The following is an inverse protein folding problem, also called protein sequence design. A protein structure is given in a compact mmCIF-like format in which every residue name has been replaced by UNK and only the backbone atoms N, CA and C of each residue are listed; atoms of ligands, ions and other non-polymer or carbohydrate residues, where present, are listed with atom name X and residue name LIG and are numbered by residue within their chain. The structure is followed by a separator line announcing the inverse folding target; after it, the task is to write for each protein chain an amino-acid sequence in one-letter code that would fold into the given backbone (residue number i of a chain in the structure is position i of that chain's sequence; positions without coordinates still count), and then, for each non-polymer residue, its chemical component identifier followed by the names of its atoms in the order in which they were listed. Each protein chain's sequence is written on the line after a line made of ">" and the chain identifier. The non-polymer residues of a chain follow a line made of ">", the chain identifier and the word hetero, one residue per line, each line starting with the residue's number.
data_IF_402637913904
#
_entry.id   IF_402637913904
#
_cell.length_a   1.000
_cell.length_b   1.000
_cell.length_c   1.000
_cell.angle_alpha   90.00
_cell.angle_beta   90.00
_cell.angle_gamma   90.00
#
_symmetry.space_group_name_H-M   'P 1'
#
loop_
_entity.id
_entity.type
_entity.pdbx_description
1 polymer ?
#
# COMPACT_ATOMS: atom_id res chain seq x y z
N UNK A 1 -15.63 5.50 20.02
CA UNK A 1 -16.35 4.90 20.29
C UNK A 1 -15.79 4.03 21.89
N UNK A 2 -14.58 3.36 21.22
CA UNK A 2 -14.03 2.72 22.21
C UNK A 2 -12.68 3.44 23.25
N UNK A 3 -12.60 4.83 22.42
CA UNK A 3 -11.51 5.51 23.21
C UNK A 3 -10.37 5.03 23.06
N UNK A 4 -9.88 4.58 22.24
CA UNK A 4 -8.61 4.23 21.55
C UNK A 4 -8.58 3.81 19.97
N UNK A 5 -7.34 3.76 19.49
CA UNK A 5 -6.79 3.27 17.85
C UNK A 5 -5.38 2.20 17.89
N UNK A 6 -5.39 1.73 17.87
CA UNK A 6 -4.59 0.19 18.02
C UNK A 6 -3.87 0.39 16.76
N UNK A 7 -4.59 -0.45 15.76
CA UNK A 7 -3.98 -0.50 14.51
C UNK A 7 -4.54 0.58 13.63
N UNK A 8 -3.77 1.38 13.02
CA UNK A 8 -4.54 1.71 11.21
C UNK A 8 -3.86 1.08 10.01
N UNK A 9 -4.50 0.60 9.28
CA UNK A 9 -4.27 0.23 7.80
C UNK A 9 -4.49 0.87 7.02
N UNK A 10 -3.51 1.57 6.24
CA UNK A 10 -3.97 2.37 5.04
C UNK A 10 -3.83 1.40 4.03
N UNK A 11 -4.88 0.85 3.25
CA UNK A 11 -5.00 -0.31 2.15
C UNK A 11 -5.78 0.95 1.16
N UNK A 12 -6.64 1.52 1.13
CA UNK A 12 -7.43 1.78 -0.04
C UNK A 12 -6.39 2.37 -1.28
N UNK A 13 -6.49 2.24 -2.40
CA UNK A 13 -5.32 2.29 -3.28
C UNK A 13 -6.24 2.38 -4.51
N UNK A 14 -5.52 2.98 -5.81
CA UNK A 14 -5.72 2.69 -7.19
C UNK A 14 -4.15 2.49 -8.30
N UNK A 15 -4.99 1.92 -9.18
CA UNK A 15 -3.74 1.20 -9.76
C UNK A 15 -3.91 1.46 -11.26
N UNK A 16 -4.36 3.12 -11.96
CA UNK A 16 -4.54 3.24 -13.08
C UNK A 16 -3.01 3.20 -13.65
N UNK A 17 -3.40 2.36 -14.93
CA UNK A 17 -1.66 2.59 -15.80
C UNK A 17 -2.23 2.73 -17.32
N UNK A 18 -1.21 3.31 -18.01
CA UNK A 18 -1.19 3.91 -19.01
C UNK A 18 0.14 4.38 -19.49
N UNK A 19 0.58 4.29 -20.87
CA UNK A 19 2.06 5.19 -21.14
C UNK A 19 1.39 6.49 -20.92
N UNK A 20 2.55 7.48 -20.50
CA UNK A 20 2.67 8.46 -19.98
C UNK A 20 2.45 9.52 -21.46
N UNK A 21 2.45 9.15 -22.45
CA UNK A 21 2.16 9.33 -23.67
C UNK A 21 0.74 10.02 -23.84
N UNK A 22 -0.56 9.22 -23.30
CA UNK A 22 -1.70 8.96 -23.26
C UNK A 22 -2.29 9.85 -22.56
N UNK A 23 -1.27 10.66 -21.60
CA UNK A 23 -1.78 11.82 -20.56
C UNK A 23 -3.13 12.02 -20.20
N UNK A 24 -3.23 10.52 -19.53
CA UNK A 24 -4.65 10.27 -18.35
C UNK A 24 -4.77 11.41 -17.35
N UNK A 25 -4.48 12.52 -17.19
CA UNK A 25 -4.54 13.22 -16.27
C UNK A 25 -5.41 13.27 -15.00
N UNK A 26 -6.40 12.85 -15.42
CA UNK A 26 -7.43 12.52 -14.13
C UNK A 26 -6.89 11.22 -13.38
N UNK A 27 -6.81 10.25 -14.29
CA UNK A 27 -6.01 9.25 -13.63
C UNK A 27 -4.86 9.34 -12.94
N UNK A 28 -3.79 9.76 -13.17
CA UNK A 28 -2.86 10.72 -12.49
C UNK A 28 -3.38 11.29 -11.05
N UNK A 29 -4.03 12.37 -11.19
CA UNK A 29 -4.39 13.08 -9.56
C UNK A 29 -5.41 12.32 -9.45
N UNK A 30 -6.59 11.51 -9.34
CA UNK A 30 -6.82 10.73 -8.44
C UNK A 30 -6.16 9.42 -7.83
N UNK A 31 -4.71 8.59 -8.43
CA UNK A 31 -3.86 7.91 -7.81
C UNK A 31 -3.21 8.37 -7.17
N UNK A 32 -2.69 9.73 -6.75
CA UNK A 32 -2.16 10.23 -6.41
C UNK A 32 -2.63 11.28 -4.99
N UNK A 33 -3.81 11.40 -5.41
CA UNK A 33 -4.79 12.06 -4.31
C UNK A 33 -5.20 10.71 -3.44
N UNK A 34 -5.45 9.50 -3.49
CA UNK A 34 -5.81 8.25 -2.60
C UNK A 34 -4.53 8.02 -2.25
N UNK A 35 -3.55 7.44 -3.13
CA UNK A 35 -2.60 6.13 -2.67
C UNK A 35 -1.18 7.57 -1.83
N UNK A 36 -1.41 8.51 -1.67
CA UNK A 36 -0.52 9.59 -1.02
C UNK A 36 -1.32 10.09 -0.18
N UNK A 37 -1.76 11.06 -0.52
CA UNK A 37 -2.84 11.35 0.01
C UNK A 37 -3.60 11.12 1.27
N UNK A 38 -4.50 10.10 0.93
CA UNK A 38 -4.67 9.17 1.61
C UNK A 38 -4.29 8.32 2.45
N UNK A 39 -2.87 8.13 2.60
CA UNK A 39 -2.00 7.24 3.72
C UNK A 39 -1.67 8.84 4.65
N UNK A 40 -1.78 9.59 4.09
CA UNK A 40 -0.92 10.85 5.09
C UNK A 40 -2.32 11.76 6.00
N UNK A 41 -3.36 11.46 5.39
CA UNK A 41 -4.82 11.70 6.12
C UNK A 41 -4.88 10.40 7.01
N UNK A 42 -4.91 9.61 6.80
CA UNK A 42 -5.19 8.38 8.00
C UNK A 42 -3.72 8.53 9.14
N UNK A 43 -2.39 8.81 8.33
CA UNK A 43 -1.37 9.08 9.78
C UNK A 43 -2.00 10.31 10.19
N UNK A 44 -2.43 11.35 9.84
CA UNK A 44 -2.84 12.58 10.52
C UNK A 44 -3.72 12.10 11.51
N UNK A 45 -4.89 11.33 11.44
CA UNK A 45 -5.98 11.29 11.89
C UNK A 45 -6.03 9.94 13.36
N UNK A 46 -4.94 9.50 13.17
CA UNK A 46 -4.47 8.12 13.75
C UNK A 46 -3.83 8.68 14.97
N UNK A 47 -2.49 9.55 14.53
CA UNK A 47 -1.12 9.82 15.40
C UNK A 47 -1.41 10.20 16.64
N UNK A 48 -2.10 11.52 16.70
CA UNK A 48 -2.44 12.10 18.00
C UNK A 48 -3.01 11.18 19.40
N UNK A 49 -3.37 10.61 18.69
CA UNK A 49 -4.51 9.44 19.81
C UNK A 49 -3.08 8.21 19.90
N UNK A 50 -2.64 7.83 19.09
CA UNK A 50 -1.78 6.61 19.13
C UNK A 50 -0.53 7.16 19.99
N UNK A 51 0.29 8.66 19.88
CA UNK A 51 0.95 8.94 20.62
C UNK A 51 0.78 9.25 22.30
N UNK A 52 -0.51 9.79 22.45
CA UNK A 52 -1.10 9.42 24.06
C UNK A 52 -1.29 8.30 24.60
N UNK A 53 -1.23 7.35 23.65
CA UNK A 53 -1.11 5.88 24.18
C UNK A 53 0.12 5.43 24.35
N UNK A 54 0.95 6.00 24.13
CA UNK A 54 2.29 5.53 23.84
C UNK A 54 2.74 4.21 23.01
N UNK A 55 1.69 3.96 22.06
CA UNK A 55 1.40 2.92 21.48
C UNK A 55 0.78 2.53 20.23
N UNK A 56 1.04 1.79 19.39
CA UNK A 56 -0.19 1.40 18.08
C UNK A 56 0.52 0.88 16.76
N UNK A 57 0.18 0.46 15.98
CA UNK A 57 0.55 -0.15 14.98
C UNK A 57 -0.16 1.00 13.74
N UNK A 58 0.66 1.15 12.32
CA UNK A 58 0.40 1.57 11.34
C UNK A 58 0.67 1.10 10.11
N UNK A 59 -0.22 0.20 9.34
CA UNK A 59 0.41 -0.87 8.40
C UNK A 59 0.16 0.29 6.71
N UNK A 60 0.84 0.47 6.13
CA UNK A 60 0.58 0.84 4.96
C UNK A 60 0.85 0.11 3.83
N UNK A 61 0.39 -0.32 2.96
CA UNK A 61 0.09 -0.90 1.97
C UNK A 61 0.81 -0.65 0.76
N UNK A 62 2.03 -0.58 0.15
CA UNK A 62 2.80 -0.15 -1.37
C UNK A 62 2.34 -1.22 -2.16
N UNK A 63 3.54 -1.97 -2.99
CA UNK A 63 3.38 -2.83 -3.83
C UNK A 63 4.81 -3.49 -4.42
N UNK A 64 4.91 -4.65 -4.77
CA UNK A 64 5.88 -4.73 -6.13
C UNK A 64 6.53 -3.68 -6.53
N UNK A 65 5.79 -2.56 -6.74
CA UNK A 65 5.44 -1.49 -8.30
C UNK A 65 6.60 -0.34 -7.21
N UNK A 66 6.59 -0.68 -5.64
CA UNK A 66 7.11 0.36 -5.23
C UNK A 66 8.73 0.05 -5.21
N UNK A 67 9.18 -1.43 -5.66
CA UNK A 67 10.57 -1.34 -5.49
C UNK A 67 10.96 -1.35 -7.15
N UNK A 68 10.01 -1.14 -8.37
CA UNK A 68 10.62 -1.57 -9.49
C UNK A 68 9.48 -1.03 -10.04
N UNK A 69 9.85 -0.56 -11.65
CA UNK A 69 9.09 0.20 -12.29
C UNK A 69 9.22 -0.35 -13.58
N UNK A 70 7.44 -0.26 -13.87
CA UNK A 70 7.19 -0.90 -15.70
C UNK A 70 6.45 0.12 -16.18
N UNK A 71 6.96 0.07 -17.80
CA UNK A 71 6.63 0.93 -19.02
C UNK A 71 4.36 0.71 -18.64
N UNK A 72 4.25 1.77 -18.53
CA UNK A 72 2.82 1.67 -18.48
C UNK A 72 2.47 2.58 -16.75
N UNK A 73 3.08 1.85 -16.08
CA UNK A 73 2.93 2.10 -14.64
C UNK A 73 3.69 2.99 -13.77
N UNK A 74 4.11 4.41 -14.62
CA UNK A 74 5.20 4.91 -13.89
C UNK A 74 4.59 5.84 -12.52
N UNK A 75 3.62 6.21 -13.01
CA UNK A 75 2.59 7.02 -11.83
C UNK A 75 2.36 6.44 -10.95
N UNK A 76 1.37 5.11 -10.93
CA UNK A 76 1.40 3.97 -9.64
C UNK A 76 3.18 3.80 -8.80
N UNK A 77 3.52 3.19 -9.50
CA UNK A 77 4.77 2.83 -8.92
C UNK A 77 5.45 4.13 -8.52
N UNK A 78 5.41 5.37 -8.36
CA UNK A 78 5.34 6.44 -7.91
C UNK A 78 5.56 7.00 -6.92
N UNK A 79 3.87 6.44 -6.64
CA UNK A 79 3.01 6.78 -5.41
C UNK A 79 3.63 5.78 -4.60
N UNK A 80 3.70 4.23 -5.02
CA UNK A 80 4.00 3.21 -4.30
C UNK A 80 5.51 3.69 -3.69
N UNK A 81 6.26 4.41 -4.27
CA UNK A 81 7.50 4.36 -3.72
C UNK A 81 7.28 5.51 -2.86
N UNK A 82 6.25 6.59 -3.27
CA UNK A 82 6.74 7.32 -2.08
C UNK A 82 5.66 7.12 -0.44
N UNK A 83 4.56 5.81 -0.86
CA UNK A 83 4.09 5.05 0.74
C UNK A 83 5.45 4.66 1.02
N UNK A 84 6.61 3.99 0.14
CA UNK A 84 8.04 3.33 1.29
C UNK A 84 8.67 4.74 2.20
N UNK A 85 8.66 5.36 1.48
CA UNK A 85 9.71 6.72 2.12
C UNK A 85 8.73 7.08 3.09
N UNK A 86 7.51 7.18 2.87
CA UNK A 86 6.78 7.88 3.85
C UNK A 86 6.45 7.35 5.14
N UNK A 87 6.39 6.05 4.51
CA UNK A 87 6.48 5.31 6.12
C UNK A 87 7.61 4.98 6.73
N UNK A 88 9.02 5.20 6.10
CA UNK A 88 10.39 5.29 6.66
C UNK A 88 10.41 6.46 7.86
N UNK A 89 9.87 7.22 6.66
CA UNK A 89 10.06 8.94 7.39
C UNK A 89 9.54 8.68 9.21
N UNK A 90 8.39 8.21 8.88
CA UNK A 90 7.16 8.06 10.12
C UNK A 90 7.49 6.92 11.01
N UNK A 91 8.07 6.26 10.78
CA UNK A 91 8.79 5.23 12.02
C UNK A 91 9.99 5.61 13.01
N UNK A 92 11.00 6.45 11.97
CA UNK A 92 12.03 7.21 13.00
C UNK A 92 11.26 8.18 13.69
N UNK A 93 9.99 9.11 13.37
CA UNK A 93 9.48 9.81 13.52
C UNK A 93 8.71 9.15 15.20
N UNK A 94 8.25 7.96 15.34
CA UNK A 94 7.12 7.38 16.14
C UNK A 94 7.60 6.68 16.98
N UNK A 95 8.89 6.11 16.63
CA UNK A 95 9.97 5.13 17.92
C UNK A 95 9.95 6.26 18.98
N UNK A 96 9.69 7.46 20.09
CA UNK A 96 9.61 8.09 21.29
C UNK A 96 8.36 7.20 21.61
N UNK A 97 6.87 7.25 21.02
CA UNK A 97 5.71 6.79 21.30
C UNK A 97 5.34 5.17 21.39
N UNK A 98 6.63 4.71 20.92
CA UNK A 98 6.37 2.82 20.56
C UNK A 98 5.38 2.69 19.70
N UNK A 99 5.30 3.68 18.64
CA UNK A 99 4.68 3.03 17.69
C UNK A 99 5.26 2.52 16.55
N UNK A 100 5.21 1.49 15.72
CA UNK A 100 5.18 0.35 14.59
C UNK A 100 4.61 1.03 13.55
N UNK A 101 5.68 1.03 12.32
CA UNK A 101 5.28 1.06 11.52
C UNK A 101 5.79 0.22 9.99
N UNK A 102 5.01 -0.81 9.62
CA UNK A 102 5.02 -2.02 8.88
C UNK A 102 4.64 -1.29 6.89
N UNK A 103 5.76 -1.59 6.15
CA UNK A 103 5.50 -1.68 5.02
C UNK A 103 4.75 -2.86 4.20
N UNK A 104 3.59 -3.15 3.49
CA UNK A 104 3.46 -4.37 3.13
C UNK A 104 3.46 -3.87 1.37
N UNK A 105 4.19 -4.79 0.56
CA UNK A 105 4.57 -4.82 -0.40
C UNK A 105 3.98 -6.18 -1.58
N UNK A 106 3.35 -6.15 -1.34
CA UNK A 106 2.74 -7.44 -2.21
C UNK A 106 2.38 -7.28 -4.23
N UNK A 107 2.70 -8.87 -4.84
CA UNK A 107 2.45 -8.67 -6.06
C UNK A 107 1.12 -8.85 -6.56
N UNK A 108 0.65 -9.49 -7.59
CA UNK A 108 -0.54 -10.22 -7.91
C UNK A 108 -1.44 -10.57 -6.58
N UNK A 109 -2.79 -9.90 -5.97
CA UNK A 109 -3.63 -10.03 -5.23
C UNK A 109 -4.96 -9.74 -5.58
N UNK A 110 -5.80 -10.88 -5.96
CA UNK A 110 -7.04 -10.63 -5.97
C UNK A 110 -8.10 -9.41 -5.24
N UNK A 111 -8.52 -8.62 -6.65
CA UNK A 111 -9.22 -7.25 -5.87
C UNK A 111 -9.67 -6.44 -7.53
N UNK A 112 -10.94 -5.31 -6.91
CA UNK A 112 -10.74 -4.82 -8.10
C UNK A 112 -9.60 -4.02 -8.60
N UNK A 113 -8.16 -3.65 -8.43
CA UNK A 113 -7.26 -2.81 -8.47
C UNK A 113 -7.27 -2.30 -10.25
N UNK A 114 -7.24 -4.04 -10.84
CA UNK A 114 -7.54 -3.86 -12.50
C UNK A 114 -8.48 -3.27 -13.02
N UNK A 115 -9.74 -2.82 -12.23
CA UNK A 115 -10.47 -1.93 -12.97
C UNK A 115 -10.02 -0.28 -12.83
N UNK A 116 -9.50 0.08 -12.23
CA UNK A 116 -9.31 1.55 -11.76
C UNK A 116 -8.62 2.16 -12.70
N UNK A 117 -8.40 1.74 -13.91
CA UNK A 117 -7.80 2.46 -15.52
C UNK A 117 -8.90 2.76 -16.06
N UNK A 118 -9.11 4.27 -16.80
CA UNK A 118 -10.22 4.43 -17.19
C UNK A 118 -9.81 4.12 -18.83
N UNK A 119 -8.57 3.44 -18.97
CA UNK A 119 -7.85 3.19 -20.44
C UNK A 119 -8.64 1.66 -20.76
N UNK A 120 -9.96 1.61 -21.90
CA UNK A 120 -10.37 -0.12 -21.79
C UNK A 120 -9.27 -1.06 -22.11
N UNK A 121 -8.37 -1.10 -23.18
CA UNK A 121 -7.04 -1.84 -23.69
C UNK A 121 -6.39 -2.11 -22.84
N UNK A 122 -6.19 -1.28 -21.76
CA UNK A 122 -5.11 -1.67 -20.39
C UNK A 122 -5.96 -2.39 -19.42
N UNK A 123 -7.12 -2.03 -19.02
CA UNK A 123 -7.97 -2.56 -18.09
C UNK A 123 -8.09 -4.10 -18.19
N UNK A 124 -8.21 -4.56 -19.92
CA UNK A 124 -8.99 -6.04 -20.14
C UNK A 124 -7.30 -6.64 -20.23
N UNK A 125 -6.15 -5.74 -20.05
CA UNK A 125 -4.57 -6.69 -20.00
C UNK A 125 -4.47 -6.78 -18.59
N UNK A 126 -5.01 -6.10 -17.63
CA UNK A 126 -4.75 -5.83 -16.44
C UNK A 126 -5.57 -6.87 -15.94
N UNK A 127 -6.68 -7.41 -16.01
CA UNK A 127 -7.48 -8.09 -15.65
C UNK A 127 -7.05 -9.82 -16.06
N UNK A 128 -6.85 -9.86 -17.20
CA UNK A 128 -5.82 -11.31 -17.86
C UNK A 128 -5.01 -11.15 -17.38
N UNK A 129 -3.64 -10.61 -16.68
CA UNK A 129 -2.80 -10.98 -15.95
C UNK A 129 -3.00 -11.36 -14.69
N UNK A 130 -4.06 -10.58 -14.44
CA UNK A 130 -4.56 -11.00 -12.36
C UNK A 130 -5.10 -12.15 -12.49
N UNK A 131 -5.69 -12.56 -13.56
CA UNK A 131 -6.35 -13.89 -13.86
C UNK A 131 -5.68 -14.86 -13.62
N UNK A 132 -4.54 -14.69 -14.37
CA UNK A 132 -3.53 -15.74 -14.48
C UNK A 132 -2.56 -16.13 -13.32
N UNK A 133 -2.65 -14.78 -12.67
CA UNK A 133 -1.02 -14.38 -11.71
C UNK A 133 -1.42 -14.16 -10.20
N UNK A 134 -2.57 -13.68 -9.78
CA UNK A 134 -3.26 -13.16 -8.81
C UNK A 134 -3.46 -14.37 -7.06
N UNK A 135 -3.06 -14.01 -6.05
CA UNK A 135 -3.03 -15.03 -5.26
C UNK A 135 -4.55 -14.46 -4.47
N UNK A 136 -5.29 -15.77 -3.84
CA UNK A 136 -6.59 -14.97 -2.70
C UNK A 136 -5.66 -13.47 -1.97
N UNK A 137 -6.79 -13.05 -2.06
CA UNK A 137 -6.93 -11.69 -0.26
C UNK A 137 -6.52 -12.18 0.71
N UNK A 138 -7.05 -13.53 1.27
CA UNK A 138 -6.76 -14.00 2.71
C UNK A 138 -5.50 -14.15 2.70
N UNK A 139 -4.30 -14.45 1.56
CA UNK A 139 -2.89 -14.61 1.53
C UNK A 139 -2.11 -13.18 1.93
N UNK A 140 -2.53 -12.01 1.52
CA UNK A 140 -2.59 -10.58 2.02
C UNK A 140 -2.49 -10.34 3.44
N UNK A 141 -4.49 -10.76 3.78
CA UNK A 141 -4.49 -10.84 4.85
C UNK A 141 -3.56 -11.36 6.01
N UNK A 142 -3.06 -12.69 5.94
CA UNK A 142 -2.17 -12.98 6.71
C UNK A 142 -0.98 -12.81 7.08
N UNK A 143 -0.56 -11.97 5.87
CA UNK A 143 1.09 -11.17 6.21
C UNK A 143 0.97 -10.26 6.57
N UNK A 144 -0.63 -9.44 7.09
CA UNK A 144 -1.15 -8.20 7.91
C UNK A 144 -1.04 -8.84 9.44
N UNK A 145 -2.08 -9.70 9.66
CA UNK A 145 -1.56 -10.36 11.03
C UNK A 145 -0.53 -10.93 11.64
N UNK A 146 0.33 -11.21 10.52
CA UNK A 146 1.90 -12.01 11.05
C UNK A 146 2.84 -10.50 11.12
N UNK A 147 2.83 -9.26 10.78
CA UNK A 147 3.00 -8.31 11.42
C UNK A 147 2.79 -7.72 12.76
N UNK A 148 1.37 -7.81 12.81
CA UNK A 148 0.80 -7.27 13.59
C UNK A 148 0.79 -8.13 15.19
N UNK A 149 0.56 -9.46 14.93
CA UNK A 149 1.10 -10.40 16.07
C UNK A 149 2.01 -10.83 16.76
N UNK A 150 3.57 -9.90 16.18
CA UNK A 150 4.77 -9.71 16.16
C UNK A 150 5.00 -8.94 17.86
N UNK A 151 6.13 -9.65 18.91
CA UNK A 151 5.46 -8.85 20.27
C UNK A 151 5.61 -7.31 20.27
N UNK A 152 5.61 -6.45 21.08
CA UNK A 152 5.38 -4.94 21.02
C UNK A 152 6.90 -4.34 20.70
N UNK A 153 7.79 -4.89 20.95
CA UNK A 153 9.45 -4.30 20.83
C UNK A 153 10.03 -5.31 19.65
N UNK A 154 8.93 -5.73 18.52
CA UNK A 154 9.71 -6.18 17.65
C UNK A 154 8.67 -5.34 16.37
N UNK A 155 9.74 -4.53 15.66
CA UNK A 155 8.77 -3.60 14.54
C UNK A 155 8.99 -4.51 13.30
N UNK A 156 8.52 -5.08 12.44
CA UNK A 156 8.14 -5.52 11.33
C UNK A 156 8.42 -4.54 10.37
N UNK A 157 9.49 -4.02 9.81
CA UNK A 157 8.75 -2.84 9.22
C UNK A 157 8.76 -2.77 7.33
N UNK A 158 9.25 -3.80 6.75
CA UNK A 158 8.94 -4.46 5.53
C UNK A 158 8.49 -5.75 5.35
N UNK A 159 7.64 -6.67 4.55
CA UNK A 159 7.03 -7.55 3.77
C UNK A 159 6.89 -7.49 2.49
N UNK A 160 7.99 -7.91 1.95
CA UNK A 160 7.84 -8.17 0.05
C UNK A 160 7.67 -9.48 -0.28
N UNK A 161 6.16 -9.93 -0.84
CA UNK A 161 5.89 -10.72 -1.65
C UNK A 161 5.06 -11.11 -2.84
N UNK A 162 5.59 -12.41 -3.71
CA UNK A 162 4.38 -12.37 -4.75
C UNK A 162 3.96 -13.77 -4.61
N UNK A 163 3.11 -13.79 -5.57
CA UNK A 163 2.57 -15.42 -6.14
C UNK A 163 3.94 -16.04 -6.56
N UNK A 164 4.30 -16.92 -6.53
CA UNK A 164 4.99 -17.69 -7.32
C UNK A 164 5.18 -18.44 -8.43
N UNK A 165 4.50 -17.54 -9.15
CA UNK A 165 4.31 -17.62 -10.53
C UNK A 165 4.36 -16.12 -11.45
N UNK A 166 4.23 -14.91 -10.52
CA UNK A 166 4.56 -14.02 -11.05
C UNK A 166 6.36 -13.80 -10.88
N UNK A 167 6.53 -13.81 -12.37
CA UNK A 167 7.66 -13.32 -12.81
C UNK A 167 8.26 -11.74 -12.03
N UNK A 168 7.83 -11.00 -12.30
CA UNK A 168 7.79 -9.99 -11.92
C UNK A 168 7.05 -9.28 -10.98
#
# INVERSE_FOLDING_TARGET
>A
AFGRVDVLINNAGLMPQAPLERRTLTDWDRTIDVNIKGVLYGIAAVLPQMQRQRGGQIVNVSSVAGHKVRAGGAVYSATKHAVRVISEGLRQEVKPWNIRTTVISPGAVESELPDSSTEADVREAMRAFYAENAIPADDFARAVVYAMSQPEDVDVNEILFRPTRQEY
#
